data_IF_624455253500
#
_entry.id   IF_624455253500
#
_cell.length_a   1.000
_cell.length_b   1.000
_cell.length_c   1.000
_cell.angle_alpha   90.00
_cell.angle_beta   90.00
_cell.angle_gamma   90.00
#
_symmetry.space_group_name_H-M   'P 1'
#
loop_
_entity.id
_entity.type
_entity.pdbx_description
1 polymer ?
#
# COMPACT_ATOMS: atom_id res chain seq x y z
N UNK A 1 28.74 16.51 -13.67
CA UNK A 1 29.70 17.59 -13.16
C UNK A 1 28.99 18.95 -12.39
N UNK A 2 28.32 19.01 -11.40
CA UNK A 2 28.10 20.15 -11.01
C UNK A 2 28.49 21.05 -10.37
N UNK A 3 29.30 22.02 -10.79
CA UNK A 3 30.08 23.31 -10.67
C UNK A 3 29.37 24.00 -9.72
N UNK A 4 30.21 24.79 -7.88
CA UNK A 4 29.69 25.55 -7.25
C UNK A 4 29.53 27.13 -7.52
N UNK A 5 28.06 27.10 -7.39
CA UNK A 5 27.43 28.53 -7.12
C UNK A 5 28.16 28.81 -5.62
N UNK A 6 28.69 29.70 -5.66
CA UNK A 6 29.48 31.14 -4.68
C UNK A 6 28.50 32.53 -3.80
N UNK A 7 27.31 32.42 -3.64
CA UNK A 7 26.32 33.16 -3.68
C UNK A 7 24.90 32.64 -2.73
N UNK A 8 24.36 33.72 -1.88
CA UNK A 8 23.34 33.65 -1.31
C UNK A 8 22.38 33.09 -1.99
N UNK A 9 21.13 32.48 -1.84
CA UNK A 9 19.84 32.24 -2.98
C UNK A 9 20.62 31.30 -4.11
N UNK A 10 21.90 30.45 -4.15
CA UNK A 10 21.64 29.34 -5.14
C UNK A 10 21.60 27.92 -4.32
N UNK A 11 20.86 27.33 -5.28
CA UNK A 11 20.71 25.60 -4.61
C UNK A 11 21.64 25.44 -4.78
N UNK A 12 21.64 24.96 -3.31
CA UNK A 12 22.81 24.02 -2.32
C UNK A 12 23.17 22.84 -3.20
N UNK A 13 24.08 22.15 -3.12
CA UNK A 13 24.07 20.39 -3.61
C UNK A 13 23.25 19.61 -2.41
N UNK A 14 22.76 19.29 -2.63
CA UNK A 14 21.84 17.87 -1.61
C UNK A 14 23.33 17.39 -1.01
N UNK A 15 23.12 17.49 0.41
CA UNK A 15 24.45 17.79 1.65
C UNK A 15 23.82 16.08 2.46
N UNK A 16 22.20 15.64 2.03
CA UNK A 16 21.61 14.65 3.07
C UNK A 16 21.55 13.31 2.02
N UNK A 17 21.62 12.03 2.33
CA UNK A 17 20.84 11.08 1.84
C UNK A 17 19.18 11.63 1.84
N UNK A 18 18.58 12.02 2.57
CA UNK A 18 17.29 12.54 2.00
C UNK A 18 17.53 13.19 1.28
N UNK A 19 17.74 14.21 0.86
CA UNK A 19 17.83 15.28 -0.13
C UNK A 19 17.97 14.76 -1.54
N UNK A 20 19.34 14.15 -1.40
CA UNK A 20 19.51 13.12 -2.75
C UNK A 20 18.15 12.29 -3.04
N UNK A 21 17.65 11.25 -2.44
CA UNK A 21 16.29 10.73 -2.42
C UNK A 21 14.99 11.20 -2.74
N UNK A 22 14.95 12.68 -2.44
CA UNK A 22 13.89 13.82 -2.45
C UNK A 22 13.84 14.37 -4.04
N UNK A 23 15.40 14.33 -4.69
CA UNK A 23 15.25 14.50 -6.13
C UNK A 23 15.41 13.13 -7.43
N UNK A 24 15.51 11.88 -6.85
CA UNK A 24 14.38 11.15 -7.31
C UNK A 24 13.39 11.11 -7.18
N UNK A 25 12.25 11.52 -7.06
CA UNK A 25 10.85 11.87 -6.94
C UNK A 25 10.55 13.09 -7.71
N UNK A 26 9.47 13.25 -8.63
CA UNK A 26 8.99 14.37 -8.86
C UNK A 26 8.50 15.53 -8.23
N UNK A 27 8.48 16.25 -8.99
CA UNK A 27 7.89 17.52 -7.67
C UNK A 27 6.30 17.45 -7.39
N UNK A 28 6.03 17.94 -6.17
CA UNK A 28 4.04 17.98 -6.11
C UNK A 28 4.42 19.07 -5.06
N UNK A 29 3.30 19.65 -5.41
CA UNK A 29 2.59 20.92 -4.43
C UNK A 29 2.98 20.08 -3.01
N UNK A 30 3.44 21.02 -1.44
CA UNK A 30 3.66 21.14 -0.95
C UNK A 30 2.27 21.12 -0.40
N UNK A 31 1.71 20.20 0.50
CA UNK A 31 0.33 20.31 1.36
C UNK A 31 0.51 21.39 1.87
N UNK A 32 -0.25 22.48 2.30
CA UNK A 32 -0.19 23.34 3.01
C UNK A 32 -1.51 22.92 4.58
N UNK A 33 -0.36 22.79 5.62
CA UNK A 33 -1.21 22.83 6.90
C UNK A 33 -1.86 23.76 7.58
N UNK A 34 -3.33 23.56 6.88
CA UNK A 34 -4.41 24.58 7.31
C UNK A 34 -5.17 24.01 8.64
N UNK A 35 -5.33 25.04 9.56
CA UNK A 35 -6.38 24.63 10.39
C UNK A 35 -7.78 23.58 9.96
N UNK A 36 -7.74 22.60 10.37
CA UNK A 36 -8.99 21.97 10.68
C UNK A 36 -10.26 22.76 10.51
N UNK A 37 -11.00 22.24 8.99
CA UNK A 37 -12.57 22.80 9.41
C UNK A 37 -13.31 21.69 9.58
N UNK A 38 -14.57 22.31 10.38
CA UNK A 38 -15.33 21.29 11.15
C UNK A 38 -16.30 21.87 10.56
N UNK A 39 -17.00 20.98 9.78
CA UNK A 39 -18.49 21.33 9.06
C UNK A 39 -19.82 20.84 10.10
N UNK A 40 -20.97 21.28 10.22
CA UNK A 40 -21.98 20.13 10.77
C UNK A 40 -21.96 18.53 10.30
N UNK A 41 -22.07 18.11 11.18
CA UNK A 41 -21.43 16.30 10.95
C UNK A 41 -20.45 16.04 10.83
N UNK A 42 -19.12 16.72 11.24
CA UNK A 42 -17.57 16.35 10.91
C UNK A 42 -17.57 14.87 11.66
N UNK A 43 -17.96 14.61 12.93
CA UNK A 43 -18.27 13.42 13.21
C UNK A 43 -19.22 12.06 13.09
N UNK A 44 -20.05 12.47 11.91
CA UNK A 44 -21.31 11.77 11.71
C UNK A 44 -20.62 10.65 10.89
N UNK A 45 -20.85 9.68 11.02
CA UNK A 45 -20.56 9.03 9.64
C UNK A 45 -21.60 9.15 8.24
N UNK A 46 -20.83 9.54 7.44
CA UNK A 46 -21.97 9.92 6.12
C UNK A 46 -22.99 8.80 5.60
N UNK A 47 -22.21 7.57 5.99
CA UNK A 47 -23.56 6.53 5.99
C UNK A 47 -24.44 6.23 6.57
N UNK A 48 -24.77 6.50 8.04
CA UNK A 48 -25.06 6.06 8.81
C UNK A 48 -25.72 4.66 9.87
N UNK A 49 -24.58 4.11 9.02
CA UNK A 49 -24.65 2.62 8.72
C UNK A 49 -25.41 1.86 7.98
N UNK A 50 -26.60 2.90 7.27
CA UNK A 50 -27.16 1.86 6.30
C UNK A 50 -27.16 1.29 4.81
N UNK A 51 -27.18 0.46 4.96
CA UNK A 51 -26.60 -0.63 3.36
C UNK A 51 -26.86 0.07 2.14
N UNK A 52 -26.41 0.02 1.12
CA UNK A 52 -26.29 0.72 -0.27
C UNK A 52 -27.83 1.07 -1.40
N UNK A 53 -28.57 -0.11 -0.79
CA UNK A 53 -29.94 -0.19 -1.63
C UNK A 53 -30.46 0.64 -0.85
N UNK A 54 -30.81 0.43 1.01
CA UNK A 54 -32.01 1.23 1.28
C UNK A 54 -31.06 2.81 1.27
N UNK A 55 -30.14 3.17 1.39
CA UNK A 55 -29.27 4.31 1.17
C UNK A 55 -29.63 5.10 -0.04
N UNK A 56 -29.11 4.55 -1.25
CA UNK A 56 -29.96 4.79 -2.54
C UNK A 56 -31.56 5.00 -3.43
N UNK A 57 -32.30 4.10 -2.79
CA UNK A 57 -34.05 4.99 -2.49
C UNK A 57 -33.96 5.69 -1.43
N UNK A 58 -33.57 5.85 -0.52
CA UNK A 58 -34.05 7.11 0.36
C UNK A 58 -33.39 8.20 0.03
N UNK A 59 -32.31 7.78 -0.60
CA UNK A 59 -31.72 9.04 -1.41
C UNK A 59 -32.11 10.15 -2.36
N UNK A 60 -32.77 9.19 -3.40
CA UNK A 60 -33.69 9.60 -4.67
C UNK A 60 -34.95 9.76 -4.31
N UNK A 61 -35.79 9.01 -2.91
CA UNK A 61 -36.90 9.99 -2.30
C UNK A 61 -36.18 11.57 -1.81
N UNK A 62 -35.35 11.26 -0.72
CA UNK A 62 -34.91 12.90 -0.61
C UNK A 62 -34.72 14.13 -1.95
N UNK A 63 -34.22 13.67 -2.87
CA UNK A 63 -33.50 14.62 -4.02
C UNK A 63 -34.82 14.94 -4.58
N UNK A 64 -35.88 14.10 -4.97
CA UNK A 64 -37.46 14.25 -5.08
C UNK A 64 -37.97 15.50 -4.45
N UNK A 65 -37.72 15.36 -2.97
CA UNK A 65 -38.73 15.94 -1.87
C UNK A 65 -37.76 17.72 -1.96
N UNK A 66 -36.57 17.98 -2.64
CA UNK A 66 -35.97 19.15 -1.97
C UNK A 66 -36.26 19.79 -3.52
N UNK A 67 -36.10 21.39 -2.68
CA UNK A 67 -36.31 22.66 -3.72
C UNK A 67 -35.95 22.47 -5.17
N UNK A 68 -36.95 22.84 -6.38
CA UNK A 68 -36.26 22.94 -7.40
C UNK A 68 -35.33 24.56 -7.70
N UNK A 69 -35.78 24.67 -6.43
CA UNK A 69 -34.87 25.97 -6.64
C UNK A 69 -33.07 25.87 -6.11
N UNK A 70 -32.81 24.53 -5.14
CA UNK A 70 -31.15 24.32 -4.75
C UNK A 70 -30.76 23.95 -6.18
N UNK A 71 -29.04 23.86 -5.58
CA UNK A 71 -28.13 23.28 -6.87
C UNK A 71 -27.78 21.74 -6.57
N UNK A 72 -28.02 21.27 -7.73
CA UNK A 72 -27.51 19.55 -6.67
C UNK A 72 -26.60 19.36 -8.06
N UNK A 73 -25.14 19.07 -6.90
CA UNK A 73 -23.95 18.75 -7.28
C UNK A 73 -23.53 17.13 -7.44
N UNK A 74 -23.03 16.62 -8.47
CA UNK A 74 -22.72 15.23 -8.66
C UNK A 74 -21.11 15.26 -8.89
N UNK A 75 -20.24 14.48 -8.65
CA UNK A 75 -19.07 14.35 -9.17
C UNK A 75 -18.40 13.04 -8.47
N UNK A 76 -17.55 12.12 -9.67
CA UNK A 76 -17.25 11.17 -8.77
C UNK A 76 -15.74 10.82 -10.55
N UNK A 77 -14.54 10.25 -10.07
CA UNK A 77 -13.40 9.97 -10.43
C UNK A 77 -13.22 8.42 -11.02
N UNK A 78 -12.65 8.39 -11.94
CA UNK A 78 -12.18 6.97 -12.77
C UNK A 78 -10.50 7.50 -12.81
N UNK A 79 -9.78 5.51 -12.84
CA UNK A 79 -8.61 5.36 -13.32
C UNK A 79 -8.94 4.38 -14.16
N UNK A 80 -7.57 3.93 -14.78
CA UNK A 80 -7.32 3.35 -15.95
C UNK A 80 -5.97 3.12 -15.98
N UNK A 81 -5.80 1.84 -16.27
CA UNK A 81 -4.07 1.66 -16.79
C UNK A 81 -4.00 1.14 -17.98
N UNK A 82 -3.22 1.86 -18.79
CA UNK A 82 -3.02 1.53 -20.29
C UNK A 82 -1.67 1.42 -20.61
N UNK A 83 -1.06 0.67 -21.55
CA UNK A 83 0.30 0.41 -21.66
C UNK A 83 1.11 0.99 -20.88
N UNK A 84 1.36 0.52 -19.50
CA UNK A 84 2.15 0.64 -18.24
C UNK A 84 1.81 2.33 -17.88
N UNK A 85 0.81 3.54 -18.19
CA UNK A 85 0.34 4.33 -18.04
C UNK A 85 -0.40 4.77 -17.22
N UNK A 86 -0.84 5.70 -16.53
CA UNK A 86 -2.01 5.81 -15.47
C UNK A 86 -2.88 7.06 -16.27
N UNK A 87 -3.97 6.51 -16.69
CA UNK A 87 -5.32 8.00 -17.10
C UNK A 87 -5.75 7.72 -15.66
N UNK A 88 -6.20 9.18 -15.37
CA UNK A 88 -6.61 9.48 -14.14
C UNK A 88 -7.66 10.57 -14.48
N UNK A 89 -8.85 11.18 -14.03
CA UNK A 89 -9.98 11.61 -14.46
C UNK A 89 -10.75 12.10 -13.45
N UNK A 90 -11.67 13.03 -13.47
CA UNK A 90 -12.99 13.13 -12.89
C UNK A 90 -14.06 13.60 -14.07
N UNK A 91 -15.32 13.57 -13.29
CA UNK A 91 -16.23 14.15 -14.29
C UNK A 91 -17.52 15.09 -12.75
N UNK A 92 -18.10 15.60 -13.19
CA UNK A 92 -19.61 16.46 -12.90
C UNK A 92 -20.42 16.81 -13.39
N UNK A 93 -21.78 16.80 -12.58
CA UNK A 93 -22.46 17.74 -13.28
C UNK A 93 -23.24 18.20 -12.72
N UNK A 94 -23.93 19.33 -12.83
CA UNK A 94 -24.79 20.38 -12.09
C UNK A 94 -26.74 20.73 -12.59
N UNK A 95 -26.87 20.13 -11.42
CA UNK A 95 -28.48 20.15 -11.45
C UNK A 95 -29.30 21.11 -11.02
N UNK A 96 -30.37 22.17 -11.54
CA UNK A 96 -31.15 22.63 -10.36
C UNK A 96 -32.77 22.37 -11.16
N UNK A 97 -33.68 21.73 -9.99
CA UNK A 97 -34.38 20.81 -10.19
C UNK A 97 -34.24 19.53 -11.18
N UNK A 98 -35.20 19.81 -12.64
CA UNK A 98 -34.82 18.66 -13.10
C UNK A 98 -34.45 19.00 -14.42
N UNK A 99 -33.56 20.29 -14.38
CA UNK A 99 -32.82 20.70 -15.36
C UNK A 99 -31.29 20.20 -15.22
N UNK A 100 -30.23 19.97 -16.17
CA UNK A 100 -28.68 20.14 -16.33
C UNK A 100 -28.86 21.45 -16.31
N UNK A 101 -27.78 21.77 -15.52
CA UNK A 101 -27.08 23.16 -16.01
C UNK A 101 -25.81 23.42 -16.58
N UNK A 102 -24.88 22.17 -16.18
CA UNK A 102 -23.89 22.49 -16.49
C UNK A 102 -23.12 20.24 -16.02
N UNK A 103 -21.97 20.40 -17.22
CA UNK A 103 -21.22 19.09 -17.47
C UNK A 103 -19.68 19.59 -17.60
N UNK A 104 -19.03 18.75 -17.14
CA UNK A 104 -17.67 18.74 -17.12
C UNK A 104 -16.99 17.25 -16.84
N UNK A 105 -15.69 17.27 -17.71
CA UNK A 105 -14.82 16.10 -17.45
C UNK A 105 -13.43 16.26 -17.99
N UNK A 106 -12.56 16.43 -17.21
CA UNK A 106 -10.95 16.02 -17.12
C UNK A 106 -10.30 15.14 -16.60
N UNK A 107 -8.96 14.90 -17.69
CA UNK A 107 -7.78 14.68 -16.73
C UNK A 107 -6.85 15.33 -15.67
N UNK A 108 -6.62 13.90 -15.05
CA UNK A 108 -5.38 14.73 -13.83
C UNK A 108 -4.17 14.36 -14.58
N UNK A 109 -3.28 14.57 -14.31
CA UNK A 109 -1.64 14.34 -14.18
C UNK A 109 -2.13 12.50 -13.74
N UNK A 110 -1.11 11.71 -14.66
CA UNK A 110 -0.97 10.45 -14.91
C UNK A 110 -0.39 9.48 -13.71
N UNK A 111 0.36 10.93 -12.59
CA UNK A 111 0.79 10.46 -11.20
C UNK A 111 -0.41 11.09 -10.38
N UNK A 112 -1.21 10.72 -10.13
CA UNK A 112 -2.72 10.57 -9.49
C UNK A 112 -2.90 9.36 -9.39
N UNK A 113 -4.07 9.20 -8.13
CA UNK A 113 -4.92 8.00 -8.22
C UNK A 113 -6.54 8.49 -8.42
N UNK A 114 -7.58 7.34 -8.69
CA UNK A 114 -9.09 7.90 -8.54
C UNK A 114 -9.59 8.64 -6.99
N UNK A 115 -9.01 8.45 -6.20
CA UNK A 115 -9.03 8.96 -4.58
C UNK A 115 -8.97 10.50 -4.42
N UNK A 116 -7.40 11.31 -5.64
CA UNK A 116 -7.39 12.35 -6.24
C UNK A 116 -8.12 13.09 -6.98
N UNK A 117 -8.90 12.04 -8.16
CA UNK A 117 -10.09 12.36 -9.14
C UNK A 117 -11.22 12.62 -8.24
N UNK A 118 -11.82 12.23 -7.46
CA UNK A 118 -12.83 12.22 -6.53
C UNK A 118 -12.98 13.74 -5.80
N UNK A 119 -11.62 13.86 -4.97
CA UNK A 119 -11.16 15.21 -4.42
C UNK A 119 -11.31 16.78 -5.52
N UNK A 120 -10.38 16.36 -6.20
CA UNK A 120 -10.52 17.17 -7.40
C UNK A 120 -12.04 17.72 -8.12
N UNK A 121 -12.29 16.61 -7.98
CA UNK A 121 -13.52 16.57 -9.05
C UNK A 121 -15.19 17.21 -8.14
N UNK A 122 -14.58 16.45 -6.84
CA UNK A 122 -15.71 17.64 -5.53
C UNK A 122 -15.44 19.00 -5.47
N UNK A 123 -14.42 19.37 -5.46
CA UNK A 123 -14.24 20.54 -5.85
C UNK A 123 -14.08 21.64 -6.75
N UNK A 124 -13.73 20.63 -7.99
CA UNK A 124 -14.26 21.49 -9.41
C UNK A 124 -15.65 21.91 -9.74
N UNK A 125 -16.56 20.74 -8.98
CA UNK A 125 -17.75 21.35 -8.98
C UNK A 125 -18.65 22.11 -8.27
N UNK A 126 -17.98 21.78 -7.18
CA UNK A 126 -18.48 23.41 -6.32
C UNK A 126 -18.14 24.31 -6.49
N UNK A 127 -16.71 24.50 -7.20
CA UNK A 127 -16.60 25.80 -7.76
C UNK A 127 -17.83 25.86 -8.84
N UNK A 128 -18.00 25.03 -9.57
CA UNK A 128 -18.96 25.50 -10.99
C UNK A 128 -20.74 25.94 -10.65
N UNK A 129 -20.71 25.46 -9.51
CA UNK A 129 -22.24 25.52 -8.85
C UNK A 129 -22.20 26.69 -7.74
N UNK A 130 -21.04 27.48 -7.41
CA UNK A 130 -20.97 28.69 -7.18
C UNK A 130 -20.83 29.77 -8.06
N UNK A 131 -20.18 29.64 -9.29
CA UNK A 131 -20.31 30.29 -10.07
C UNK A 131 -21.72 30.31 -10.97
N UNK A 132 -22.37 29.74 -10.91
CA UNK A 132 -23.60 29.49 -11.43
C UNK A 132 -24.91 30.33 -10.19
N UNK A 133 -24.43 30.17 -9.15
CA UNK A 133 -25.46 30.84 -8.05
C UNK A 133 -26.28 32.30 -8.71
N UNK A 134 -25.88 32.94 -9.33
CA UNK A 134 -26.07 34.32 -9.67
C UNK A 134 -26.74 34.40 -10.89
N UNK A 135 -26.70 33.33 -11.66
CA UNK A 135 -27.62 32.86 -12.79
C UNK A 135 -29.14 32.10 -12.34
N UNK A 136 -28.90 31.61 -11.42
CA UNK A 136 -30.25 30.56 -10.73
C UNK A 136 -31.09 31.36 -9.53
N UNK A 137 -30.50 32.49 -9.18
CA UNK A 137 -31.04 33.74 -8.02
C UNK A 137 -32.31 34.24 -8.39
N UNK A 138 -33.62 34.53 -8.36
CA UNK A 138 -34.19 35.32 -8.33
C UNK A 138 -34.09 36.61 -7.55
N UNK A 139 -34.06 37.57 -7.14
CA UNK A 139 -33.67 38.73 -6.06
C UNK A 139 -33.57 38.64 -5.01
N UNK A 140 -34.79 37.36 -4.54
CA UNK A 140 -35.36 37.04 -3.41
C UNK A 140 -34.84 35.87 -2.74
N UNK A 141 -34.06 34.71 -3.70
CA UNK A 141 -33.92 33.45 -3.55
C UNK A 141 -32.91 33.20 -2.77
N UNK A 142 -32.54 32.79 -1.68
CA UNK A 142 -31.00 31.94 -1.22
C UNK A 142 -30.93 30.50 -1.76
N UNK A 143 -30.18 29.82 -2.88
CA UNK A 143 -30.88 28.62 -2.82
C UNK A 143 -29.42 27.55 -2.71
N UNK A 144 -29.53 26.65 -1.64
CA UNK A 144 -28.43 25.79 -1.20
C UNK A 144 -28.01 24.97 -2.12
N UNK A 145 -26.57 24.29 -2.17
CA UNK A 145 -26.13 23.76 -2.90
C UNK A 145 -25.84 22.61 -1.99
N UNK A 146 -26.34 21.43 -3.01
CA UNK A 146 -25.81 19.87 -2.09
C UNK A 146 -24.92 19.42 -3.13
N UNK A 147 -23.83 19.02 -2.66
CA UNK A 147 -22.96 18.30 -3.36
C UNK A 147 -23.02 16.86 -2.85
N UNK A 148 -23.22 16.24 -3.65
CA UNK A 148 -23.93 14.86 -3.45
C UNK A 148 -22.46 14.11 -3.80
N UNK A 149 -21.94 12.97 -3.28
CA UNK A 149 -20.68 12.61 -2.90
C UNK A 149 -20.83 10.78 -2.48
N UNK A 150 -20.59 10.06 -3.30
CA UNK A 150 -20.55 8.23 -3.09
C UNK A 150 -19.19 8.17 -2.06
N UNK A 151 -18.21 8.68 -2.63
CA UNK A 151 -16.63 9.14 -1.69
C UNK A 151 -16.59 9.35 -0.32
N UNK A 152 -17.07 8.11 0.70
CA UNK A 152 -16.55 8.88 2.34
C UNK A 152 -15.71 9.66 2.40
N UNK A 153 -14.73 8.79 1.88
CA UNK A 153 -13.35 9.11 2.63
C UNK A 153 -13.08 10.80 1.99
N UNK A 154 -13.65 11.30 1.08
CA UNK A 154 -13.61 12.66 0.39
C UNK A 154 -14.56 13.84 1.42
N UNK A 155 -15.69 12.78 1.54
CA UNK A 155 -17.07 13.87 2.38
C UNK A 155 -16.05 13.83 3.65
N UNK A 156 -15.42 13.02 4.31
CA UNK A 156 -14.89 13.18 5.65
C UNK A 156 -13.74 14.36 5.37
N UNK A 157 -12.99 14.39 4.58
CA UNK A 157 -11.64 15.11 4.45
C UNK A 157 -12.60 16.93 3.84
N UNK A 158 -13.54 16.85 3.44
CA UNK A 158 -14.48 18.15 3.16
C UNK A 158 -15.03 18.60 4.54
N UNK A 159 -15.37 17.64 5.08
CA UNK A 159 -15.73 18.09 6.53
C UNK A 159 -15.52 18.37 7.46
N UNK A 160 -13.99 17.88 7.52
CA UNK A 160 -13.30 17.56 8.67
C UNK A 160 -11.60 18.03 8.05
N UNK A 161 -10.55 17.06 8.49
CA UNK A 161 -9.10 17.49 7.76
C UNK A 161 -8.66 17.33 6.28
N UNK A 162 -8.62 18.37 5.59
CA UNK A 162 -8.02 18.80 4.29
C UNK A 162 -6.54 16.68 4.08
N UNK A 163 -7.17 16.31 3.59
CA UNK A 163 -6.07 15.12 3.04
C UNK A 163 -4.78 15.92 2.70
N UNK A 164 -3.22 14.98 2.39
CA UNK A 164 -2.26 15.43 1.89
C UNK A 164 -2.48 15.43 0.58
N UNK A 165 -2.69 14.43 0.01
CA UNK A 165 -3.13 14.60 -1.55
C UNK A 165 -4.39 15.25 -1.72
N UNK A 166 -4.17 15.71 -2.82
CA UNK A 166 -4.78 16.55 -3.34
C UNK A 166 -5.22 17.99 -2.47
N UNK A 167 -4.54 18.28 -2.02
CA UNK A 167 -4.71 19.27 -0.57
C UNK A 167 -5.22 20.55 -1.27
N UNK A 168 -4.79 21.23 -2.08
CA UNK A 168 -5.17 22.26 -2.67
C UNK A 168 -7.02 22.17 -2.90
N UNK A 169 -7.45 21.20 -3.01
CA UNK A 169 -9.05 20.53 -3.29
C UNK A 169 -9.64 20.84 -2.26
N UNK A 170 -9.39 20.21 -1.18
CA UNK A 170 -10.05 20.36 -0.08
C UNK A 170 -9.71 22.15 0.34
N UNK A 171 -8.68 22.71 0.53
CA UNK A 171 -8.56 23.75 1.21
C UNK A 171 -9.64 24.97 0.22
N UNK A 172 -9.48 24.57 -0.46
CA UNK A 172 -10.52 24.92 -1.69
C UNK A 172 -12.08 24.89 -1.03
N UNK A 173 -12.40 23.76 -1.48
CA UNK A 173 -13.25 23.26 -0.62
C UNK A 173 -14.26 24.23 0.83
N UNK A 174 -13.26 23.89 1.51
CA UNK A 174 -13.05 24.54 3.19
C UNK A 174 -13.47 26.23 2.79
N UNK A 175 -12.75 26.41 1.88
CA UNK A 175 -12.80 28.06 1.85
C UNK A 175 -13.99 28.22 1.27
N UNK A 176 -14.35 27.40 0.21
CA UNK A 176 -16.41 27.99 -0.13
C UNK A 176 -17.35 27.76 0.91
N UNK A 177 -17.25 26.51 1.60
CA UNK A 177 -18.00 26.13 2.48
C UNK A 177 -18.17 27.19 3.58
N UNK A 178 -17.30 28.05 4.00
CA UNK A 178 -17.18 28.97 4.86
C UNK A 178 -18.58 30.38 4.09
N UNK A 179 -17.81 30.62 2.50
CA UNK A 179 -18.34 31.74 2.01
C UNK A 179 -20.41 31.30 2.04
N UNK A 180 -20.49 30.27 1.29
CA UNK A 180 -21.58 29.53 0.64
C UNK A 180 -22.67 28.67 1.37
N UNK A 181 -23.80 28.85 1.16
CA UNK A 181 -24.61 27.59 2.55
C UNK A 181 -24.50 26.33 1.08
N UNK A 182 -23.60 25.49 1.51
CA UNK A 182 -23.42 24.21 1.37
C UNK A 182 -24.03 22.96 1.98
N UNK A 183 -24.54 22.07 1.26
CA UNK A 183 -25.13 21.11 2.18
C UNK A 183 -23.74 19.96 1.44
N UNK A 184 -23.43 18.83 2.49
CA UNK A 184 -22.70 17.21 2.10
C UNK A 184 -23.99 16.56 1.81
N UNK A 185 -24.25 15.95 0.89
CA UNK A 185 -24.97 14.39 0.71
C UNK A 185 -24.68 13.23 0.27
N UNK A 186 -24.39 11.86 1.53
CA UNK A 186 -23.52 10.98 0.42
C UNK A 186 -25.14 10.10 -0.73
N UNK A 187 -24.06 10.82 -1.43
CA UNK A 187 -25.34 9.23 -2.24
C UNK A 187 -24.80 8.24 -2.66
N UNK A 188 -25.07 6.79 -2.80
CA UNK A 188 -24.05 5.59 -2.70
C UNK A 188 -24.07 5.31 -4.61
N UNK A 189 -22.26 5.33 -5.32
CA UNK A 189 -22.46 4.95 -6.39
C UNK A 189 -22.65 3.53 -6.63
N UNK A 190 -23.21 3.74 -7.70
CA UNK A 190 -23.60 2.19 -8.68
C UNK A 190 -24.62 1.84 -8.37
N UNK A 191 -26.04 2.43 -7.81
CA UNK A 191 -27.11 2.26 -7.40
C UNK A 191 -28.25 3.15 -7.96
N UNK A 192 -27.68 3.10 -9.23
CA UNK A 192 -28.46 3.90 -10.13
C UNK A 192 -29.17 5.38 -10.07
N UNK A 193 -29.13 6.18 -9.27
CA UNK A 193 -28.89 7.43 -8.60
C UNK A 193 -28.46 8.16 -10.14
N UNK A 194 -29.43 8.75 -10.94
CA UNK A 194 -28.80 9.68 -12.33
C UNK A 194 -28.26 10.41 -12.39
N UNK A 195 -27.81 11.58 -11.15
CA UNK A 195 -26.60 12.40 -11.26
C UNK A 195 -25.09 11.56 -11.13
N UNK A 196 -25.24 10.90 -10.62
CA UNK A 196 -23.73 9.78 -9.68
C UNK A 196 -24.01 9.16 -10.97
N UNK A 197 -24.59 8.48 -11.91
CA UNK A 197 -24.28 7.13 -12.58
C UNK A 197 -23.87 8.63 -14.14
N UNK A 198 -24.05 9.72 -13.90
CA UNK A 198 -23.41 10.55 -15.04
C UNK A 198 -22.45 11.22 -14.77
N UNK A 199 -22.04 11.29 -13.60
CA UNK A 199 -20.92 11.67 -13.14
C UNK A 199 -20.08 11.01 -13.10
N UNK A 200 -19.96 9.48 -12.87
CA UNK A 200 -19.02 8.31 -13.38
C UNK A 200 -18.87 8.26 -14.90
N UNK A 201 -19.95 8.24 -15.90
CA UNK A 201 -19.75 8.35 -17.00
C UNK A 201 -19.07 9.88 -17.63
N UNK A 202 -18.98 10.90 -16.90
CA UNK A 202 -18.46 11.60 -17.53
C UNK A 202 -16.56 11.99 -16.70
N UNK A 203 -16.53 11.10 -15.84
CA UNK A 203 -15.31 10.45 -15.51
C UNK A 203 -14.87 9.53 -16.14
N UNK A 204 -15.43 8.22 -16.34
CA UNK A 204 -14.64 7.42 -17.35
C UNK A 204 -14.38 8.23 -18.84
N UNK A 205 -15.26 9.08 -19.37
CA UNK A 205 -14.78 10.20 -20.56
C UNK A 205 -13.33 10.63 -20.29
N UNK A 206 -13.47 11.02 -19.27
CA UNK A 206 -12.06 12.09 -19.06
C UNK A 206 -10.58 10.73 -18.74
N UNK A 207 -10.45 9.67 -18.79
CA UNK A 207 -9.44 8.28 -18.93
C UNK A 207 -10.26 8.35 -20.33
N UNK A 208 -10.27 8.33 -21.07
CA UNK A 208 -10.50 7.72 -22.47
C UNK A 208 -9.20 8.48 -23.60
N UNK A 209 -8.87 7.42 -24.04
CA UNK A 209 -7.85 7.89 -25.14
C UNK A 209 -7.96 8.97 -25.88
N UNK A 210 -8.57 10.24 -26.12
CA UNK A 210 -9.20 11.17 -26.83
C UNK A 210 -9.45 12.51 -25.65
N UNK A 211 -9.09 12.02 -24.51
CA UNK A 211 -9.43 13.11 -23.24
C UNK A 211 -8.25 14.30 -23.23
N UNK A 212 -8.16 15.26 -23.39
CA UNK A 212 -7.79 16.61 -22.96
C UNK A 212 -6.62 16.54 -21.93
N UNK A 213 -5.23 16.53 -21.95
CA UNK A 213 -4.35 16.88 -20.82
C UNK A 213 -4.82 17.54 -20.02
N UNK A 214 -4.54 17.33 -18.78
CA UNK A 214 -4.61 18.24 -17.67
C UNK A 214 -3.68 19.25 -17.87
N UNK A 215 -3.99 20.76 -17.34
CA UNK A 215 -3.58 21.67 -17.00
C UNK A 215 -3.42 22.32 -15.58
N UNK A 216 -2.82 23.10 -15.31
CA UNK A 216 -2.48 23.86 -14.33
C UNK A 216 -2.31 22.92 -12.85
N UNK A 217 -3.21 22.91 -11.88
CA UNK A 217 -2.92 22.22 -10.64
C UNK A 217 -3.37 20.71 -10.93
N UNK A 218 -3.89 20.41 -11.49
CA UNK A 218 -4.84 19.33 -12.17
C UNK A 218 -3.62 18.64 -12.75
N UNK A 219 -2.55 18.89 -13.68
CA UNK A 219 -1.33 18.44 -14.57
C UNK A 219 0.17 18.34 -13.39
N UNK A 220 -0.50 18.92 -12.09
CA UNK A 220 1.07 18.44 -11.15
C UNK A 220 0.72 17.35 -10.81
N UNK A 221 2.01 16.14 -10.37
CA UNK A 221 1.65 15.28 -9.32
C UNK A 221 0.97 15.04 -8.03
N UNK A 222 0.57 14.09 -7.86
CA UNK A 222 -0.31 14.09 -6.11
C UNK A 222 0.82 13.68 -5.26
N UNK A 223 0.48 13.93 -4.08
CA UNK A 223 1.63 13.38 -3.18
C UNK A 223 0.98 11.73 -2.90
N UNK A 224 -0.31 11.42 -3.00
CA UNK A 224 -0.39 9.91 -3.39
C UNK A 224 0.52 8.98 -4.51
N UNK A 225 0.55 10.05 -5.78
CA UNK A 225 1.07 9.27 -6.88
C UNK A 225 2.69 9.54 -6.41
N UNK A 226 3.30 10.61 -6.16
CA UNK A 226 4.96 10.25 -5.60
C UNK A 226 4.96 9.39 -4.67
N UNK A 227 3.86 9.01 -3.84
CA UNK A 227 4.19 7.69 -2.83
C UNK A 227 4.23 6.48 -3.61
N UNK A 228 3.60 6.45 -4.68
CA UNK A 228 3.91 5.33 -5.58
C UNK A 228 5.01 5.11 -6.48
N UNK A 229 5.09 6.06 -6.59
CA UNK A 229 6.63 6.29 -7.52
C UNK A 229 7.67 5.84 -6.75
N UNK A 230 7.95 6.08 -5.22
CA UNK A 230 8.29 6.55 -4.22
C UNK A 230 8.79 4.98 -4.22
N UNK A 231 7.69 4.43 -3.88
CA UNK A 231 7.66 2.42 -3.33
C UNK A 231 8.12 1.66 -4.47
N UNK A 232 7.52 2.38 -5.96
CA UNK A 232 8.46 1.30 -7.10
C UNK A 232 9.33 1.38 -7.27
N UNK A 233 10.41 2.80 -7.05
CA UNK A 233 11.61 2.59 -7.36
C UNK A 233 12.28 2.06 -5.89
N UNK A 234 12.00 2.02 -4.30
CA UNK A 234 12.23 1.76 -3.46
C UNK A 234 12.62 -0.06 -3.87
N UNK A 235 11.45 -0.66 -4.52
CA UNK A 235 11.30 -2.48 -5.00
C UNK A 235 12.01 -2.32 -5.96
N UNK A 236 12.38 -1.49 -6.70
CA UNK A 236 12.96 -1.79 -8.14
C UNK A 236 14.73 -1.65 -7.31
N UNK A 237 15.50 -0.84 -6.67
CA UNK A 237 16.18 -0.64 -6.48
C UNK A 237 17.19 -1.87 -5.40
N UNK A 238 16.17 -2.50 -4.48
CA UNK A 238 16.18 -3.40 -3.59
C UNK A 238 16.33 -4.99 -4.47
N UNK A 239 15.26 -4.87 -5.16
CA UNK A 239 15.74 -6.27 -6.41
C UNK A 239 16.98 -5.81 -7.11
N UNK A 240 17.10 -4.68 -7.71
CA UNK A 240 18.84 -4.53 -8.18
C UNK A 240 19.85 -5.44 -7.04
N UNK A 241 19.83 -4.35 -6.62
CA UNK A 241 20.53 -5.05 -4.61
C UNK A 241 20.66 -6.32 -4.52
N UNK A 242 20.10 -6.81 -4.28
CA UNK A 242 19.66 -8.00 -3.88
C UNK A 242 20.06 -9.49 -5.03
N UNK A 243 19.83 -9.01 -6.40
CA UNK A 243 20.19 -9.63 -7.22
C UNK A 243 21.99 -9.73 -7.73
N UNK A 244 22.33 -8.52 -6.97
CA UNK A 244 23.99 -8.92 -6.70
C UNK A 244 24.20 -9.34 -5.36
N UNK A 245 23.83 -9.01 -4.56
CA UNK A 245 23.64 -9.75 -3.15
C UNK A 245 23.96 -11.29 -3.01
N UNK A 246 22.70 -11.76 -3.81
CA UNK A 246 22.57 -13.37 -3.71
C UNK A 246 23.23 -14.13 -4.10
N UNK A 247 24.43 -13.68 -5.04
CA UNK A 247 25.63 -14.34 -5.42
C UNK A 247 26.76 -14.68 -4.99
N UNK A 248 26.42 -13.72 -3.85
CA UNK A 248 27.32 -14.13 -2.58
C UNK A 248 27.26 -14.83 -1.51
N UNK A 249 25.91 -15.69 -1.72
CA UNK A 249 25.38 -16.56 -0.75
C UNK A 249 26.23 -17.74 -0.98
N UNK A 250 26.56 -18.47 -0.22
CA UNK A 250 26.96 -19.94 0.39
C UNK A 250 26.71 -20.82 -0.98
N UNK A 251 26.79 -21.87 -1.79
CA UNK A 251 26.44 -23.15 -2.09
C UNK A 251 25.68 -23.80 -1.25
N UNK A 252 25.82 -23.88 0.20
CA UNK A 252 25.40 -24.52 1.08
C UNK A 252 24.08 -23.66 1.53
N UNK A 253 23.94 -22.77 1.67
CA UNK A 253 22.88 -21.41 2.23
C UNK A 253 21.97 -21.69 0.66
N UNK A 254 22.42 -21.51 -0.33
CA UNK A 254 21.43 -21.65 -1.83
C UNK A 254 20.66 -23.21 -1.69
N UNK A 255 21.56 -24.36 -1.60
CA UNK A 255 21.06 -25.85 -1.71
C UNK A 255 19.72 -25.81 -0.43
N UNK A 256 19.55 -24.92 0.98
CA UNK A 256 18.62 -24.94 1.72
C UNK A 256 17.23 -24.31 0.55
N UNK A 257 16.59 -23.46 -0.06
CA UNK A 257 15.64 -23.12 -0.83
C UNK A 257 15.14 -23.86 -1.71
N UNK A 258 14.85 -25.37 -1.08
CA UNK A 258 13.83 -26.20 -1.57
C UNK A 258 12.33 -26.09 -1.22
N UNK A 259 12.12 -25.16 -0.80
CA UNK A 259 10.79 -24.06 -0.60
C UNK A 259 10.28 -23.15 -1.00
N UNK A 260 11.18 -22.87 -1.56
CA UNK A 260 11.05 -21.23 -2.05
C UNK A 260 11.58 -21.16 -3.44
N UNK A 261 11.29 -21.00 -4.14
CA UNK A 261 11.43 -20.87 -5.62
C UNK A 261 11.95 -19.25 -5.16
N UNK A 262 13.30 -18.73 -5.66
CA UNK A 262 13.72 -17.48 -4.77
C UNK A 262 13.93 -17.39 -3.19
N UNK A 263 15.54 -17.06 -3.46
CA UNK A 263 15.88 -16.56 -1.58
C UNK A 263 15.45 -15.06 -1.70
N UNK A 264 14.59 -14.76 -2.00
CA UNK A 264 13.85 -13.30 -2.19
C UNK A 264 14.10 -12.56 -1.00
N UNK A 265 14.89 -11.09 -1.07
CA UNK A 265 14.72 -10.33 -0.11
C UNK A 265 13.94 -9.86 0.99
N UNK A 266 13.40 -10.44 2.14
CA UNK A 266 12.42 -10.38 2.78
C UNK A 266 12.53 -9.07 3.54
N UNK A 267 11.80 -7.96 3.96
CA UNK A 267 11.90 -6.85 4.59
C UNK A 267 10.94 -7.21 5.76
N UNK A 268 10.27 -7.31 5.98
CA UNK A 268 8.97 -8.21 6.95
C UNK A 268 9.97 -8.77 7.95
N UNK A 269 9.88 -9.20 8.86
CA UNK A 269 10.61 -9.78 10.05
C UNK A 269 10.43 -11.54 10.02
N UNK A 270 11.54 -11.86 9.57
CA UNK A 270 10.79 -14.04 9.19
C UNK A 270 10.56 -14.57 10.50
N UNK A 271 9.19 -15.28 10.30
CA UNK A 271 8.91 -16.09 11.32
C UNK A 271 9.58 -16.99 11.95
N UNK A 272 10.86 -17.01 11.47
CA UNK A 272 12.19 -17.49 12.39
C UNK A 272 12.43 -16.49 13.78
N UNK A 273 12.35 -15.45 13.59
CA UNK A 273 12.36 -14.98 14.85
C UNK A 273 11.98 -15.11 15.72
N UNK A 274 10.39 -15.60 16.13
CA UNK A 274 9.84 -15.80 16.89
C UNK A 274 9.84 -17.26 17.94
N UNK A 275 11.17 -18.53 16.93
CA UNK A 275 11.58 -19.10 17.68
C UNK A 275 12.12 -18.95 19.27
N UNK A 276 12.31 -19.95 20.05
CA UNK A 276 13.16 -20.06 21.53
C UNK A 276 14.55 -19.79 20.75
N UNK A 277 15.27 -19.09 21.30
CA UNK A 277 16.86 -18.84 21.06
C UNK A 277 17.66 -19.77 21.04
N UNK A 278 17.41 -20.66 21.58
CA UNK A 278 18.50 -22.12 21.38
C UNK A 278 18.02 -22.82 20.27
N UNK A 279 16.95 -22.88 19.76
CA UNK A 279 16.28 -23.55 18.59
C UNK A 279 16.69 -22.61 17.57
N UNK A 280 16.70 -21.04 17.32
CA UNK A 280 17.17 -20.68 16.41
C UNK A 280 18.42 -20.33 15.86
N UNK A 281 19.17 -20.60 17.17
CA UNK A 281 20.74 -20.58 16.62
C UNK A 281 21.13 -22.09 16.17
N UNK A 282 20.35 -22.79 16.24
CA UNK A 282 20.61 -24.22 15.82
C UNK A 282 19.68 -24.22 14.18
N UNK A 283 19.01 -23.42 13.80
CA UNK A 283 18.35 -22.95 12.77
C UNK A 283 19.02 -22.42 12.02
N UNK A 284 19.45 -21.59 12.27
CA UNK A 284 20.43 -20.24 11.52
C UNK A 284 21.85 -21.31 11.07
N UNK A 285 22.41 -21.52 12.31
CA UNK A 285 23.59 -22.83 11.79
C UNK A 285 23.50 -23.68 11.05
N UNK A 286 22.42 -24.67 11.22
CA UNK A 286 21.64 -25.36 9.86
C UNK A 286 21.50 -24.99 8.65
N UNK A 287 21.43 -24.00 8.78
CA UNK A 287 21.43 -22.96 7.07
C UNK A 287 22.46 -22.51 6.80
N UNK A 288 23.44 -21.98 7.30
CA UNK A 288 24.43 -21.77 6.80
C UNK A 288 25.45 -22.39 7.08
N UNK A 289 25.95 -23.85 7.94
CA UNK A 289 26.73 -24.32 7.88
C UNK A 289 27.60 -23.64 8.72
N UNK A 290 27.33 -22.82 9.52
CA UNK A 290 28.22 -22.13 10.44
C UNK A 290 27.85 -22.46 11.53
N UNK A 291 28.34 -23.25 12.38
CA UNK A 291 28.20 -23.59 13.89
C UNK A 291 29.20 -25.00 14.42
N UNK A 292 28.44 -25.63 15.44
CA UNK A 292 29.39 -26.83 15.87
C UNK A 292 29.49 -27.73 14.84
N UNK A 293 29.88 -27.81 13.82
CA UNK A 293 30.22 -28.94 12.85
C UNK A 293 31.52 -29.51 12.80
N UNK A 294 31.79 -30.63 11.96
CA UNK A 294 33.23 -30.89 12.08
C UNK A 294 34.25 -30.35 11.36
N UNK A 295 33.71 -30.07 9.98
CA UNK A 295 34.64 -29.25 9.07
C UNK A 295 34.82 -27.44 9.51
N UNK A 296 33.94 -27.22 10.52
CA UNK A 296 34.04 -25.98 10.77
C UNK A 296 34.70 -25.73 11.43
N UNK A 297 34.97 -26.62 12.42
CA UNK A 297 36.52 -26.63 13.62
C UNK A 297 37.77 -26.72 13.27
N UNK A 298 37.53 -27.43 11.69
CA UNK A 298 38.49 -28.32 11.47
C UNK A 298 39.33 -26.94 10.32
N UNK A 299 38.65 -25.92 9.89
CA UNK A 299 38.89 -25.20 9.14
C UNK A 299 39.51 -23.73 9.86
N UNK A 300 38.96 -23.67 11.35
CA UNK A 300 39.00 -22.65 12.55
C UNK A 300 39.99 -23.37 13.18
N UNK A 301 40.78 -24.36 13.17
CA UNK A 301 41.64 -25.44 14.40
C UNK A 301 41.37 -25.05 15.21
N UNK A 302 40.55 -25.57 16.01
CA UNK A 302 39.79 -25.78 17.52
C UNK A 302 40.11 -27.09 17.99
N UNK A 303 41.23 -26.65 19.14
CA UNK A 303 41.57 -27.68 19.68
C UNK A 303 40.83 -28.69 20.51
N UNK A 304 39.95 -28.15 21.18
CA UNK A 304 39.08 -28.91 22.13
C UNK A 304 37.96 -28.83 21.94
N UNK A 305 37.38 -28.85 20.11
CA UNK A 305 36.16 -29.09 19.63
C UNK A 305 35.74 -30.48 19.42
N UNK A 306 34.82 -30.88 19.73
CA UNK A 306 33.91 -32.37 19.69
C UNK A 306 33.70 -32.58 18.02
N UNK A 307 34.43 -33.32 17.54
CA UNK A 307 33.76 -33.18 16.42
C UNK A 307 33.10 -34.27 15.77
N UNK A 308 32.62 -35.13 16.67
CA UNK A 308 31.93 -35.95 16.48
C UNK A 308 30.94 -36.25 17.54
N UNK A 309 29.40 -37.03 16.88
CA UNK A 309 28.24 -37.26 17.78
C UNK A 309 29.06 -38.66 18.65
N UNK A 310 27.70 -38.88 19.82
CA UNK A 310 27.94 -39.92 20.29
C UNK A 310 28.01 -41.43 19.72
N UNK A 311 26.87 -41.24 18.39
CA UNK A 311 26.72 -42.18 17.17
C UNK A 311 28.11 -42.76 16.48
N UNK A 312 28.80 -42.11 16.62
CA UNK A 312 30.70 -42.21 16.14
C UNK A 312 30.62 -41.42 14.96
N UNK A 313 29.71 -40.62 14.50
CA UNK A 313 29.82 -40.09 13.03
C UNK A 313 29.93 -38.64 13.08
N UNK A 314 30.89 -37.96 12.44
CA UNK A 314 31.32 -36.07 12.33
C UNK A 314 29.93 -35.68 12.48
N UNK A 315 29.78 -34.94 13.00
CA UNK A 315 29.12 -33.33 13.06
C UNK A 315 28.56 -32.61 11.90
N UNK A 316 27.71 -33.00 11.24
CA UNK A 316 27.36 -31.74 10.04
C UNK A 316 25.14 -31.77 10.49
N UNK A 317 25.36 -30.64 9.61
CA UNK A 317 23.61 -30.06 9.44
C UNK A 317 22.59 -31.13 9.54
N UNK A 318 22.84 -31.88 8.40
CA UNK A 318 21.62 -33.43 7.92
C UNK A 318 22.28 -34.11 9.60
N UNK A 319 23.21 -34.25 10.14
CA UNK A 319 23.39 -35.17 10.91
C UNK A 319 22.19 -34.98 12.29
N UNK A 320 21.45 -34.32 12.38
CA UNK A 320 20.40 -34.23 13.41
C UNK A 320 19.07 -35.65 12.54
N UNK A 321 19.15 -35.46 11.90
CA UNK A 321 18.38 -36.64 11.18
C UNK A 321 18.94 -38.08 10.29
N UNK A 322 20.44 -37.97 10.62
CA UNK A 322 20.70 -38.73 10.11
C UNK A 322 21.29 -39.44 11.05
N UNK A 323 21.18 -39.22 12.54
CA UNK A 323 21.98 -39.58 13.91
C UNK A 323 20.72 -40.80 14.27
N UNK A 324 21.46 -42.01 14.04
CA UNK A 324 20.26 -43.39 14.78
C UNK A 324 19.78 -43.18 16.10
N UNK A 325 20.22 -41.89 17.11
CA UNK A 325 19.71 -42.09 18.10
C UNK A 325 18.07 -40.54 18.10
N UNK A 326 18.28 -39.92 17.16
CA UNK A 326 17.59 -39.02 16.70
C UNK A 326 16.48 -40.19 15.75
N UNK A 327 16.63 -41.10 14.94
CA UNK A 327 15.80 -41.77 14.08
C UNK A 327 15.11 -42.51 15.41
N UNK A 328 15.56 -42.91 16.15
CA UNK A 328 14.85 -44.21 17.12
C UNK A 328 13.04 -43.10 17.37
N UNK A 329 13.56 -41.86 17.04
CA UNK A 329 11.99 -41.12 16.91
C UNK A 329 11.13 -40.67 15.95
N UNK A 330 11.64 -41.35 14.97
CA UNK A 330 10.95 -41.21 13.73
C UNK A 330 10.03 -41.06 13.52
N UNK A 331 8.92 -41.79 14.38
CA UNK A 331 7.34 -41.93 14.56
C UNK A 331 7.02 -40.39 14.83
N UNK A 332 7.58 -39.90 15.74
CA UNK A 332 7.46 -38.63 16.30
C UNK A 332 7.63 -37.38 15.76
N UNK A 333 8.29 -37.40 14.49
CA UNK A 333 8.68 -36.84 13.95
C UNK A 333 7.50 -35.33 13.65
N UNK A 334 7.86 -34.28 13.34
CA UNK A 334 6.35 -33.35 12.91
C UNK A 334 7.44 -33.49 11.24
N UNK A 335 6.00 -33.57 10.23
CA UNK A 335 5.86 -33.75 9.11
C UNK A 335 6.31 -34.63 8.71
N UNK A 336 6.95 -36.04 9.22
CA UNK A 336 7.16 -37.33 9.18
C UNK A 336 7.15 -37.57 7.67
N UNK A 337 8.48 -37.78 7.11
CA UNK A 337 8.56 -38.53 5.34
C UNK A 337 7.83 -39.44 5.46
N UNK A 338 7.93 -40.52 4.07
CA UNK A 338 7.22 -42.00 4.30
C UNK A 338 8.50 -42.92 4.92
N UNK A 339 9.34 -42.80 4.73
CA UNK A 339 10.67 -43.23 5.05
C UNK A 339 11.94 -42.54 5.21
N UNK A 340 12.64 -43.04 6.09
CA UNK A 340 13.60 -42.38 7.30
C UNK A 340 14.68 -41.55 6.34
N UNK A 341 15.41 -40.61 5.93
CA UNK A 341 16.34 -39.83 6.20
C UNK A 341 17.77 -40.77 6.36
N UNK A 342 17.94 -41.19 4.75
CA UNK A 342 19.04 -42.20 4.92
C UNK A 342 20.41 -41.49 4.57
N UNK A 343 20.10 -40.84 3.30
CA UNK A 343 21.53 -39.69 3.10
C UNK A 343 21.68 -38.01 2.93
N UNK A 344 22.67 -37.68 2.73
CA UNK A 344 22.42 -36.10 2.83
C UNK A 344 20.99 -35.54 1.92
N UNK A 345 20.57 -36.10 0.68
CA UNK A 345 19.65 -35.35 -0.16
C UNK A 345 18.36 -35.30 0.76
N UNK A 346 17.94 -36.80 1.14
CA UNK A 346 16.63 -37.12 1.63
C UNK A 346 16.53 -36.09 3.12
N UNK A 347 17.58 -35.97 3.41
CA UNK A 347 18.21 -35.44 5.08
C UNK A 347 18.08 -33.65 4.72
N UNK A 348 18.45 -33.01 3.91
CA UNK A 348 17.91 -32.15 3.60
C UNK A 348 16.96 -31.61 3.18
N UNK A 349 16.61 -32.51 2.38
CA UNK A 349 14.89 -32.02 1.85
C UNK A 349 13.54 -32.26 2.59
N UNK A 350 13.83 -33.03 4.02
CA UNK A 350 13.36 -33.38 5.29
C UNK A 350 13.40 -31.92 6.28
N UNK A 351 14.99 -31.70 6.56
CA UNK A 351 14.81 -30.56 7.12
C UNK A 351 14.68 -28.97 6.31
N UNK A 352 14.41 -29.04 5.07
CA UNK A 352 13.80 -27.93 4.53
C UNK A 352 12.85 -27.65 3.96
N UNK A 353 11.83 -28.69 4.65
CA UNK A 353 10.07 -29.20 4.69
C UNK A 353 9.86 -28.60 5.88
N UNK A 354 10.31 -28.13 6.88
CA UNK A 354 9.95 -27.62 8.40
C UNK A 354 9.56 -26.57 8.27
N UNK A 355 8.62 -25.82 8.65
CA UNK A 355 8.32 -24.40 9.82
C UNK A 355 9.54 -23.94 10.74
N UNK A 356 9.84 -23.00 11.08
CA UNK A 356 10.07 -22.72 12.19
C UNK A 356 9.56 -23.70 13.96
N UNK A 357 7.86 -23.79 13.61
CA UNK A 357 7.36 -24.09 14.57
C UNK A 357 7.65 -25.91 14.31
N UNK A 358 7.77 -26.39 13.03
CA UNK A 358 8.03 -27.99 12.89
C UNK A 358 9.53 -28.17 13.80
N UNK A 359 10.31 -27.30 13.77
CA UNK A 359 11.72 -27.60 13.54
C UNK A 359 11.78 -27.44 15.48
N UNK A 360 11.18 -26.47 16.05
CA UNK A 360 10.93 -26.49 17.15
C UNK A 360 10.67 -27.70 18.01
N UNK A 361 9.40 -28.15 17.62
CA UNK A 361 8.85 -29.78 17.86
C UNK A 361 9.95 -30.77 17.81
N UNK A 362 10.22 -30.81 16.55
CA UNK A 362 11.84 -31.98 16.24
C UNK A 362 13.13 -32.00 17.30
N UNK A 363 13.58 -30.91 17.47
CA UNK A 363 14.23 -30.79 18.53
C UNK A 363 14.04 -31.13 20.23
N UNK A 364 12.49 -30.60 20.20
CA UNK A 364 12.23 -31.48 21.75
C UNK A 364 12.34 -33.00 21.62
N UNK A 365 11.27 -33.24 20.48
CA UNK A 365 10.94 -34.79 20.27
C UNK A 365 12.12 -35.70 20.58
N UNK A 366 13.31 -35.31 19.93
CA UNK A 366 14.39 -35.86 19.43
C UNK A 366 15.38 -35.47 20.95
N UNK A 367 15.51 -34.03 21.50
CA UNK A 367 16.47 -33.99 22.53
C UNK A 367 17.95 -33.86 22.14
N UNK A 368 18.24 -33.65 20.91
CA UNK A 368 19.12 -34.40 20.28
C UNK A 368 20.43 -33.48 20.10
N UNK A 369 20.29 -31.91 20.33
CA UNK A 369 21.47 -31.25 21.23
C UNK A 369 21.79 -31.06 22.39
N UNK A 370 20.83 -31.71 23.39
CA UNK A 370 20.88 -31.85 24.48
C UNK A 370 21.41 -32.67 25.22
N UNK A 371 21.21 -34.36 24.52
CA UNK A 371 21.50 -35.36 24.58
C UNK A 371 22.10 -36.24 24.03
N UNK A 372 22.81 -35.86 22.78
CA UNK A 372 23.48 -36.95 21.87
C UNK A 372 24.73 -36.53 21.09
N UNK A 373 24.46 -35.27 20.76
CA UNK A 373 25.25 -34.36 19.64
C UNK A 373 25.17 -32.83 20.36
N UNK A 374 25.95 -33.02 22.16
CA UNK A 374 26.34 -31.51 22.03
C UNK A 374 27.06 -30.91 21.69
N UNK A 375 28.21 -30.24 22.51
CA UNK A 375 28.65 -28.88 21.83
C UNK A 375 30.11 -30.05 21.87
#
# INVERSE_FOLDING_TARGET
MITRGRGAGTRQRSKTKIQRLGALLPAVNRPTLAIPHYSEGCGTDPTEGVDKKSAAQAFKEWWRSQPSTDLYVFSDGSERNLDNSRQVGYGFIVYQGNKQLASFSAALSPMSHVFDAEAVGACRALECAVKLLPCVTEDSSNPQIWLCLDNTSVIWGIRGSAAASSNWAYNRCHELLRQHNVGLKWAPGHMGIEGNEEADRLAKRAVSSTAAPAYGLEATPTVSGVRTVAKQLSQEARRKWWSGACGRLSDWYRGWSFSRPTVEYQVKAPPELTMPRHALHRWLALRSSHGDFSWYHRRFQHADARLTCVCGHNKSPEHLVLCRHSQRHFLHWPKRPAARPHNRATAVAYLGSLTPTDFVELLDCTQFYTRYCTR
#
